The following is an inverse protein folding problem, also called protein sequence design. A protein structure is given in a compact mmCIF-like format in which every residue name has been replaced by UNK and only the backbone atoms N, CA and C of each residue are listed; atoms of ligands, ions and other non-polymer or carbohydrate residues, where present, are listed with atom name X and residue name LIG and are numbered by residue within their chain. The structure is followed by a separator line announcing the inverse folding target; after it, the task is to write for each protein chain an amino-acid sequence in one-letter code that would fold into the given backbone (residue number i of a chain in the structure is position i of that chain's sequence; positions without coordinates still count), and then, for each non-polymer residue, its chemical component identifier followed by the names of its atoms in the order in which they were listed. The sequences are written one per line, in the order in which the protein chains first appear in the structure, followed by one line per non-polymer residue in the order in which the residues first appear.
data_IF_767197310433
#
_entry.id   IF_767197310433
#
_cell.length_a   1.000
_cell.length_b   1.000
_cell.length_c   1.000
_cell.angle_alpha   90.00
_cell.angle_beta   90.00
_cell.angle_gamma   90.00
#
_symmetry.space_group_name_H-M   'P 1'
#
loop_
_entity.id
_entity.type
_entity.pdbx_description
1 polymer ?
#
# COMPACT_ATOMS: atom_id res chain seq x y z
N UNK A 1 40.11 4.63 6.40
CA UNK A 1 39.67 3.10 6.31
C UNK A 1 38.97 3.33 4.95
N UNK A 2 38.95 2.32 3.95
CA UNK A 2 38.59 2.20 2.86
C UNK A 2 37.09 1.82 3.03
N UNK A 3 35.97 2.02 2.36
CA UNK A 3 34.79 1.39 2.59
C UNK A 3 35.00 -0.20 1.49
N UNK A 4 34.60 -1.54 1.84
CA UNK A 4 34.60 -2.15 1.17
C UNK A 4 33.24 -2.43 0.66
N UNK A 5 33.30 -2.51 -1.11
CA UNK A 5 31.97 -2.36 -1.50
C UNK A 5 31.71 -3.74 -2.73
N UNK A 6 30.69 -4.04 -2.92
CA UNK A 6 30.42 -5.15 -3.74
C UNK A 6 29.61 -4.00 -5.11
N UNK A 7 29.67 -3.83 -6.06
CA UNK A 7 29.47 -3.31 -7.13
C UNK A 7 28.08 -4.66 -7.84
N UNK A 8 26.97 -3.71 -7.98
CA UNK A 8 25.90 -4.79 -8.64
C UNK A 8 25.05 -3.52 -9.53
N UNK A 9 25.27 -3.03 -10.36
CA UNK A 9 24.62 -1.91 -10.70
C UNK A 9 24.55 -2.25 -12.17
N UNK A 10 24.91 -2.80 -13.17
CA UNK A 10 24.77 -3.50 -14.44
C UNK A 10 24.96 -1.99 -15.68
N UNK A 11 25.53 -1.04 -14.86
CA UNK A 11 26.32 -0.09 -15.66
C UNK A 11 27.30 0.48 -15.83
N UNK A 12 28.28 0.43 -16.58
CA UNK A 12 29.53 0.46 -16.91
C UNK A 12 30.19 2.12 -16.70
N UNK A 13 28.96 2.95 -16.66
CA UNK A 13 29.53 4.35 -16.20
C UNK A 13 29.64 4.83 -14.95
N UNK A 14 28.85 3.59 -14.13
CA UNK A 14 28.57 3.98 -12.61
C UNK A 14 29.51 2.85 -12.44
N UNK A 15 29.44 2.26 -12.65
CA UNK A 15 30.87 1.17 -12.31
C UNK A 15 32.27 1.79 -12.15
N UNK A 16 32.57 3.06 -13.33
CA UNK A 16 33.58 3.51 -13.34
C UNK A 16 33.77 4.58 -12.10
N UNK A 17 32.33 5.54 -12.24
CA UNK A 17 33.09 6.36 -11.52
C UNK A 17 33.05 5.81 -10.14
N UNK A 18 32.48 4.73 -9.13
CA UNK A 18 32.74 4.08 -8.05
C UNK A 18 34.26 3.42 -7.99
N UNK A 19 34.90 2.99 -9.42
CA UNK A 19 35.84 2.37 -9.05
C UNK A 19 37.28 3.54 -9.11
N UNK A 20 36.59 4.92 -9.19
CA UNK A 20 37.43 6.18 -9.36
C UNK A 20 37.74 6.40 -7.88
N UNK A 21 37.06 6.63 -7.36
CA UNK A 21 36.87 6.95 -5.42
C UNK A 21 37.83 6.31 -5.08
N UNK A 22 38.98 7.44 -4.39
CA UNK A 22 39.38 6.72 -3.02
C UNK A 22 39.58 6.50 -2.36
N UNK A 23 38.08 6.49 -1.40
CA UNK A 23 37.69 6.29 -0.40
C UNK A 23 36.97 5.20 -0.20
N UNK A 24 37.14 4.62 -1.55
CA UNK A 24 36.28 3.37 -1.87
C UNK A 24 36.98 1.85 -2.38
N UNK A 25 36.93 0.61 -1.81
CA UNK A 25 38.01 -0.32 -2.01
C UNK A 25 36.64 -1.59 -2.84
N UNK A 26 36.72 -1.76 -4.64
CA UNK A 26 35.80 -1.97 -4.83
C UNK A 26 36.16 -4.08 -4.95
N UNK A 27 35.24 -4.70 -3.98
CA UNK A 27 35.78 -5.86 -4.17
C UNK A 27 35.24 -6.92 -5.36
N UNK A 28 33.82 -6.29 -6.09
CA UNK A 28 33.89 -7.11 -6.74
C UNK A 28 32.83 -6.26 -8.08
N UNK A 29 32.49 -6.81 -8.85
CA UNK A 29 31.60 -6.20 -10.22
C UNK A 29 30.52 -7.28 -9.94
N UNK A 30 29.32 -7.24 -9.72
CA UNK A 30 28.25 -8.71 -10.54
C UNK A 30 27.61 -8.06 -11.44
N UNK A 31 27.14 -8.55 -12.23
CA UNK A 31 26.51 -8.40 -13.69
C UNK A 31 24.99 -9.09 -13.59
N UNK A 32 24.67 -9.67 -12.54
CA UNK A 32 23.42 -10.50 -12.59
C UNK A 32 23.24 -10.52 -11.05
N UNK A 33 21.62 -10.36 -10.92
CA UNK A 33 21.03 -10.35 -10.02
C UNK A 33 21.29 -11.50 -9.06
N UNK A 34 21.28 -13.09 -9.19
CA UNK A 34 21.73 -13.88 -9.09
C UNK A 34 23.10 -13.98 -8.17
N UNK A 35 23.85 -13.45 -8.53
CA UNK A 35 24.81 -13.52 -7.79
C UNK A 35 25.55 -12.68 -6.98
N UNK A 36 23.89 -11.80 -6.27
CA UNK A 36 24.34 -10.94 -5.56
C UNK A 36 24.82 -11.28 -4.37
N UNK A 37 23.61 -12.15 -3.70
CA UNK A 37 23.72 -13.10 -2.26
C UNK A 37 25.39 -13.18 -2.12
N UNK A 38 26.11 -14.32 -2.89
CA UNK A 38 26.84 -14.90 -2.96
C UNK A 38 27.87 -14.61 -2.89
N UNK A 39 27.98 -13.24 -3.67
CA UNK A 39 29.26 -11.97 -3.52
C UNK A 39 29.05 -11.30 -1.59
N UNK A 40 27.91 -11.60 -1.87
CA UNK A 40 27.84 -10.69 0.12
C UNK A 40 28.41 -11.85 0.78
N UNK A 41 27.73 -12.70 0.63
CA UNK A 41 28.91 -13.97 1.59
C UNK A 41 30.20 -14.04 1.65
N UNK A 42 30.40 -14.29 0.38
CA UNK A 42 31.90 -14.61 -0.33
C UNK A 42 33.20 -13.57 -0.03
N UNK A 43 32.29 -12.06 0.32
CA UNK A 43 33.49 -11.01 0.37
C UNK A 43 33.12 -10.04 0.79
N UNK A 44 32.08 -10.22 1.98
CA UNK A 44 31.91 -9.83 3.17
C UNK A 44 31.79 -8.14 3.25
N UNK A 45 31.31 -7.31 2.66
CA UNK A 45 31.43 -6.09 2.30
C UNK A 45 30.71 -5.10 3.05
N UNK A 46 31.47 -4.02 3.50
CA UNK A 46 30.85 -2.98 4.28
C UNK A 46 29.22 -2.33 3.92
N UNK A 47 28.95 -2.18 2.33
CA UNK A 47 28.10 -1.48 1.29
C UNK A 47 28.02 -2.54 0.22
N UNK A 48 26.74 -2.47 -0.56
CA UNK A 48 26.28 -3.54 -1.69
C UNK A 48 25.68 -2.06 -2.67
N UNK A 49 25.88 -1.99 -3.55
CA UNK A 49 25.37 -1.16 -4.54
C UNK A 49 24.53 -2.18 -5.47
N UNK A 50 23.63 -1.67 -5.47
CA UNK A 50 22.49 -2.28 -6.25
C UNK A 50 21.89 -1.42 -7.12
N UNK A 51 21.57 -1.45 -8.61
CA UNK A 51 20.60 -0.91 -9.33
C UNK A 51 19.37 -1.31 -10.38
N UNK A 52 18.19 -0.73 -10.07
CA UNK A 52 16.78 -1.62 -10.67
C UNK A 52 17.59 -1.97 -12.21
N UNK A 53 18.37 -1.22 -12.78
CA UNK A 53 18.87 -1.68 -14.19
C UNK A 53 19.74 -3.65 -14.17
N UNK A 54 19.96 -3.93 -12.88
CA UNK A 54 20.62 -4.94 -12.72
C UNK A 54 20.46 -5.93 -13.80
N UNK A 55 20.58 -6.74 -14.74
CA UNK A 55 20.04 -7.81 -14.80
C UNK A 55 19.86 -9.34 -14.64
N UNK A 56 19.27 -9.84 -14.72
CA UNK A 56 18.61 -11.69 -14.01
C UNK A 56 17.04 -11.66 -14.28
N UNK A 57 17.35 -13.09 -13.85
CA UNK A 57 15.91 -13.98 -14.36
C UNK A 57 14.77 -13.54 -12.99
N UNK A 58 15.43 -13.26 -11.71
CA UNK A 58 14.77 -13.22 -10.50
C UNK A 58 14.06 -11.78 -10.51
N UNK A 59 13.34 -11.73 -9.85
CA UNK A 59 12.79 -10.33 -8.71
C UNK A 59 13.76 -9.34 -8.59
N UNK A 60 13.90 -7.98 -8.67
CA UNK A 60 14.82 -6.99 -7.91
C UNK A 60 14.00 -7.09 -6.49
N UNK A 61 13.03 -7.07 -5.63
CA UNK A 61 12.54 -7.31 -4.60
C UNK A 61 12.78 -8.71 -4.12
N UNK A 62 13.00 -9.64 -4.85
CA UNK A 62 13.04 -11.22 -3.84
C UNK A 62 14.71 -11.10 -3.78
N UNK A 63 15.95 -10.29 -4.63
CA UNK A 63 17.30 -9.74 -4.50
C UNK A 63 17.15 -9.05 -2.92
N UNK A 64 16.03 -7.98 -3.12
CA UNK A 64 16.39 -7.14 -2.01
C UNK A 64 15.90 -7.21 -0.55
N UNK A 65 14.95 -8.59 -0.90
CA UNK A 65 14.40 -9.44 0.72
C UNK A 65 15.66 -10.30 1.50
N UNK A 66 16.26 -10.88 0.60
CA UNK A 66 17.45 -11.97 0.49
C UNK A 66 18.30 -11.09 1.36
N UNK A 67 19.12 -9.84 0.49
CA UNK A 67 19.87 -8.97 0.90
C UNK A 67 19.62 -8.47 2.57
N UNK A 68 18.34 -8.16 2.92
CA UNK A 68 17.49 -7.95 4.56
C UNK A 68 18.13 -9.03 5.29
N UNK A 69 17.67 -9.84 5.22
CA UNK A 69 18.73 -11.19 6.24
C UNK A 69 19.78 -11.27 6.47
N UNK A 70 20.39 -10.71 5.74
CA UNK A 70 22.24 -10.21 5.93
C UNK A 70 22.19 -8.92 6.34
N UNK A 71 21.56 -8.01 7.01
CA UNK A 71 22.01 -6.40 6.85
C UNK A 71 22.58 -6.47 7.83
N UNK A 72 22.72 -6.95 8.96
CA UNK A 72 23.94 -6.78 9.76
C UNK A 72 25.10 -7.26 9.23
N UNK A 73 25.12 -7.51 8.38
CA UNK A 73 26.93 -7.91 7.74
C UNK A 73 27.25 -6.90 6.86
N UNK A 74 26.21 -6.02 6.08
CA UNK A 74 26.23 -4.90 4.92
C UNK A 74 25.47 -4.18 4.94
N UNK A 75 25.75 -2.80 4.37
CA UNK A 75 24.63 -1.67 4.00
C UNK A 75 24.24 -1.97 2.64
N UNK A 76 23.47 -1.78 2.41
CA UNK A 76 22.47 -1.52 1.14
C UNK A 76 22.23 -0.22 0.12
N UNK A 77 23.13 0.22 -0.52
CA UNK A 77 22.77 1.24 -1.34
C UNK A 77 22.00 1.11 -2.52
N UNK A 78 20.51 1.52 -3.23
CA UNK A 78 20.07 1.72 -4.25
C UNK A 78 19.86 2.70 -5.08
N UNK A 79 20.44 2.22 -6.19
CA UNK A 79 20.08 3.33 -7.35
C UNK A 79 19.14 2.65 -8.57
N UNK A 80 17.75 4.44 -7.94
CA UNK A 80 16.67 3.62 -8.95
C UNK A 80 16.65 4.05 -10.28
N UNK A 81 17.57 5.67 -10.65
CA UNK A 81 17.25 6.16 -11.73
C UNK A 81 15.87 7.02 -11.84
N UNK A 82 16.21 6.97 -12.93
CA UNK A 82 14.48 8.26 -13.49
C UNK A 82 13.71 7.87 -12.83
N UNK A 83 12.79 8.59 -12.31
CA UNK A 83 11.34 8.62 -11.22
C UNK A 83 10.25 8.01 -12.50
N UNK A 84 10.02 7.12 -11.88
CA UNK A 84 8.75 6.96 -13.37
C UNK A 84 7.35 6.63 -12.22
N UNK A 85 6.20 5.82 -12.85
CA UNK A 85 5.01 5.98 -11.62
C UNK A 85 5.02 4.83 -10.76
N UNK A 86 5.86 3.66 -11.00
CA UNK A 86 6.49 3.11 -9.95
C UNK A 86 7.09 3.47 -8.99
N UNK A 87 8.13 4.37 -9.06
CA UNK A 87 8.63 4.85 -7.95
C UNK A 87 8.30 4.91 -6.88
N UNK A 88 7.33 5.54 -6.79
CA UNK A 88 6.77 5.54 -4.83
C UNK A 88 6.48 4.27 -4.51
N UNK A 89 5.79 2.94 -5.54
CA UNK A 89 5.48 2.11 -4.33
C UNK A 89 6.93 1.38 -4.37
N UNK A 90 7.75 1.57 -5.22
CA UNK A 90 9.24 0.53 -4.87
C UNK A 90 10.43 1.64 -4.01
N UNK A 91 10.01 2.72 -3.85
CA UNK A 91 11.07 3.38 -2.83
C UNK A 91 10.43 3.05 -1.63
N UNK A 92 9.24 2.86 -1.50
CA UNK A 92 8.09 2.49 0.01
C UNK A 92 8.74 1.22 0.12
N UNK A 93 9.14 0.09 -0.71
CA UNK A 93 9.09 -1.17 -0.53
C UNK A 93 10.68 -1.00 -0.12
N UNK A 94 11.40 -0.38 -0.53
CA UNK A 94 12.72 -0.53 -0.07
C UNK A 94 12.98 0.21 1.64
N UNK A 95 12.20 1.43 1.57
CA UNK A 95 12.11 1.76 3.11
C UNK A 95 11.89 0.92 4.02
N UNK A 96 10.61 0.23 3.69
CA UNK A 96 10.17 -1.26 4.54
C UNK A 96 11.67 -2.24 4.80
N UNK A 97 12.03 -2.23 3.57
CA UNK A 97 13.76 -3.32 3.86
C UNK A 97 14.29 -2.44 4.95
N UNK A 98 14.35 -1.38 5.21
CA UNK A 98 15.14 -0.48 5.95
C UNK A 98 16.47 -0.29 5.30
N UNK A 99 15.99 -0.46 3.36
CA UNK A 99 16.96 0.42 2.67
C UNK A 99 16.92 2.28 2.67
N UNK A 100 17.61 3.19 3.43
CA UNK A 100 17.84 4.18 3.36
C UNK A 100 18.23 5.38 2.17
N UNK A 101 19.46 4.59 1.97
CA UNK A 101 20.25 4.95 0.66
C UNK A 101 20.12 5.17 -0.50
N UNK A 102 18.89 5.78 -1.26
CA UNK A 102 18.52 5.65 -2.19
C UNK A 102 18.81 7.01 -3.40
N UNK A 103 19.08 6.56 -4.07
CA UNK A 103 20.09 7.39 -5.61
C UNK A 103 19.12 7.62 -6.47
N UNK A 104 17.90 8.71 -7.18
CA UNK A 104 17.39 8.69 -7.75
C UNK A 104 17.57 10.08 -8.70
N UNK A 105 17.17 9.89 -10.11
CA UNK A 105 17.41 10.53 -11.22
C UNK A 105 19.00 10.39 -12.14
N UNK A 106 19.63 11.83 -12.45
CA UNK A 106 21.16 11.67 -12.82
C UNK A 106 21.66 11.47 -11.71
N UNK A 107 22.47 10.35 -11.82
CA UNK A 107 24.01 9.99 -11.38
C UNK A 107 25.25 10.19 -11.31
N UNK A 108 25.33 11.38 -10.69
CA UNK A 108 26.59 11.97 -10.74
C UNK A 108 27.80 11.27 -9.62
N UNK A 109 29.33 11.79 -9.94
CA UNK A 109 29.88 11.27 -8.96
C UNK A 109 29.78 11.45 -7.33
N UNK A 110 29.74 12.76 -7.29
CA UNK A 110 29.34 13.41 -5.72
C UNK A 110 27.96 12.97 -4.86
N UNK A 111 27.26 12.75 -5.75
CA UNK A 111 26.25 12.35 -4.58
C UNK A 111 25.97 10.98 -4.85
N UNK A 112 26.77 10.17 -6.02
CA UNK A 112 27.20 8.55 -5.47
C UNK A 112 28.11 8.39 -4.14
N UNK A 113 29.36 9.08 -3.95
CA UNK A 113 30.06 9.10 -3.04
C UNK A 113 29.28 9.43 -1.70
N UNK A 114 28.74 11.00 -1.79
CA UNK A 114 27.43 10.84 -0.32
C UNK A 114 26.66 9.33 -0.22
N UNK A 115 26.14 9.19 -0.91
CA UNK A 115 25.29 7.91 -0.81
C UNK A 115 25.90 6.69 -0.39
N UNK A 116 27.20 6.29 -0.49
CA UNK A 116 28.12 5.41 -0.07
C UNK A 116 28.55 5.53 0.80
N UNK A 117 29.65 6.54 1.32
CA UNK A 117 30.20 6.79 2.57
C UNK A 117 29.29 6.93 3.67
N UNK A 118 28.07 7.77 3.62
CA UNK A 118 27.17 8.23 4.52
C UNK A 118 25.81 7.15 5.25
N UNK A 119 25.09 6.87 6.39
CA UNK A 119 24.28 6.02 6.52
C UNK A 119 23.46 7.27 6.31
N UNK A 120 22.05 6.56 5.50
CA UNK A 120 21.22 7.54 5.67
C UNK A 120 20.12 6.88 6.76
N UNK A 121 19.21 7.23 7.91
CA UNK A 121 18.19 7.59 8.38
C UNK A 121 16.73 7.33 7.56
N UNK A 122 15.87 7.09 8.41
CA UNK A 122 14.38 7.78 8.05
C UNK A 122 14.24 8.80 7.80
N UNK A 123 14.07 9.77 8.84
CA UNK A 123 14.32 11.49 8.65
C UNK A 123 14.96 11.86 7.41
N UNK A 124 16.38 11.07 7.53
CA UNK A 124 16.86 11.83 5.88
C UNK A 124 16.11 12.00 4.69
N UNK A 125 15.28 10.54 4.68
CA UNK A 125 14.37 10.52 3.48
C UNK A 125 12.92 11.31 3.67
N UNK A 126 12.35 11.40 4.59
CA UNK A 126 11.50 12.14 5.52
C UNK A 126 11.86 13.48 4.65
N UNK A 127 12.77 14.37 5.11
CA UNK A 127 13.13 15.46 5.20
C UNK A 127 13.28 15.78 3.30
N UNK A 128 13.52 14.59 2.60
CA UNK A 128 13.85 14.55 1.18
C UNK A 128 13.02 14.68 0.49
N UNK A 129 12.44 14.02 0.63
CA UNK A 129 10.80 14.12 -0.16
C UNK A 129 9.64 15.18 0.34
N UNK A 130 9.84 16.11 1.47
CA UNK A 130 9.38 17.37 1.57
C UNK A 130 10.04 18.56 0.91
N UNK A 131 11.57 18.54 0.81
CA UNK A 131 12.14 19.51 -0.40
C UNK A 131 12.04 18.95 -1.90
N UNK A 132 11.54 18.11 -2.47
CA UNK A 132 10.94 17.22 -3.66
C UNK A 132 9.87 18.58 -4.12
N UNK A 133 9.11 18.83 -2.95
CA UNK A 133 7.56 19.71 -3.11
C UNK A 133 8.32 20.93 -3.63
N UNK A 134 9.20 21.51 -2.74
CA UNK A 134 9.64 22.61 -3.52
C UNK A 134 10.77 22.91 -4.14
N UNK A 135 10.89 22.53 -5.26
CA UNK A 135 11.62 22.26 -6.48
C UNK A 135 13.06 22.94 -6.01
N UNK A 136 14.33 22.99 -6.64
CA UNK A 136 15.75 23.50 -6.35
C UNK A 136 15.85 24.66 -6.83
N UNK A 137 15.96 25.69 -5.77
CA UNK A 137 15.83 27.31 -5.76
C UNK A 137 17.84 27.21 -6.29
N UNK A 138 17.98 27.56 -8.15
CA UNK A 138 19.21 27.60 -8.47
C UNK A 138 19.88 29.17 -7.73
N UNK A 139 20.60 28.81 -7.01
CA UNK A 139 20.97 30.54 -6.99
C UNK A 139 21.95 30.74 -8.04
N UNK A 140 21.60 32.20 -8.99
CA UNK A 140 22.53 32.66 -9.36
C UNK A 140 21.98 34.48 -9.75
N UNK A 141 23.35 35.00 -9.35
CA UNK A 141 23.15 36.52 -8.81
C UNK A 141 23.18 36.81 -10.36
N UNK A 142 22.34 37.87 -10.83
CA UNK A 142 22.08 39.40 -11.34
C UNK A 142 22.24 39.85 -13.17
N UNK A 143 21.74 40.64 -13.27
CA UNK A 143 20.61 41.98 -13.01
C UNK A 143 19.99 41.77 -14.35
N UNK A 144 19.12 42.48 -14.45
CA UNK A 144 17.98 43.24 -14.65
C UNK A 144 17.50 43.36 -15.96
N UNK A 145 16.60 44.10 -16.92
CA UNK A 145 15.33 44.72 -16.93
C UNK A 145 14.19 44.19 -17.48
N UNK A 146 12.98 44.30 -16.60
CA UNK A 146 11.65 44.92 -17.68
C UNK A 146 10.97 44.35 -18.79
N UNK A 147 10.07 43.55 -18.47
CA UNK A 147 8.56 43.38 -18.90
C UNK A 147 7.57 42.21 -18.21
N UNK A 148 6.79 42.89 -18.20
CA UNK A 148 5.48 42.26 -17.40
C UNK A 148 4.34 41.77 -18.90
N UNK A 149 4.16 40.35 -18.57
CA UNK A 149 3.25 40.23 -19.24
C UNK A 149 1.66 39.43 -17.92
N UNK A 150 1.16 39.81 -17.89
CA UNK A 150 -0.36 38.88 -17.29
C UNK A 150 -0.32 38.25 -16.84
N UNK A 151 -0.60 37.86 -15.46
CA UNK A 151 -0.32 36.63 -15.08
C UNK A 151 -2.26 36.20 -15.00
N UNK A 152 -2.06 34.73 -15.44
CA UNK A 152 -3.40 33.91 -15.78
C UNK A 152 -3.17 32.71 -14.77
N UNK A 153 -4.10 32.70 -13.77
CA UNK A 153 -3.55 31.85 -12.26
C UNK A 153 -4.52 30.66 -13.21
N UNK A 154 -3.63 29.31 -13.56
CA UNK A 154 -4.93 27.73 -13.46
C UNK A 154 -5.28 27.92 -12.07
N UNK A 155 -6.85 27.65 -12.91
CA UNK A 155 -7.25 27.14 -11.42
C UNK A 155 -6.98 25.66 -11.07
N UNK A 156 -6.97 25.51 -9.73
CA UNK A 156 -6.89 23.76 -9.25
C UNK A 156 -7.69 22.99 -9.23
N UNK A 157 -7.32 22.02 -10.51
CA UNK A 157 -7.76 20.42 -11.08
C UNK A 157 -8.65 20.04 -9.91
N UNK A 158 -7.75 19.79 -8.70
CA UNK A 158 -8.34 19.26 -7.55
C UNK A 158 -9.37 19.31 -6.74
N UNK A 159 -9.95 20.62 -6.58
CA UNK A 159 -11.11 21.15 -5.96
C UNK A 159 -12.52 20.87 -7.35
N UNK A 160 -11.96 20.82 -8.91
CA UNK A 160 -13.07 20.47 -8.89
C UNK A 160 -13.63 18.93 -9.43
N UNK A 161 -12.69 17.72 -9.11
CA UNK A 161 -13.03 16.74 -8.55
C UNK A 161 -13.45 16.21 -7.13
N UNK A 162 -13.02 17.06 -6.32
CA UNK A 162 -13.99 16.83 -5.10
C UNK A 162 -15.48 17.17 -5.46
N UNK A 163 -15.53 18.49 -5.67
CA UNK A 163 -16.87 18.89 -5.78
C UNK A 163 -17.68 17.84 -6.74
N UNK A 164 -16.81 17.31 -7.57
CA UNK A 164 -17.95 16.53 -8.58
C UNK A 164 -18.10 14.74 -7.46
N UNK A 165 -17.50 14.68 -6.88
CA UNK A 165 -17.82 13.50 -6.24
C UNK A 165 -18.73 14.23 -5.00
N UNK A 166 -18.83 15.04 -4.46
CA UNK A 166 -19.83 15.98 -3.79
C UNK A 166 -21.47 15.67 -4.23
N UNK A 167 -21.33 16.46 -5.69
CA UNK A 167 -23.00 16.71 -5.90
C UNK A 167 -23.47 15.22 -6.38
N UNK A 168 -22.46 14.00 -6.58
CA UNK A 168 -22.89 12.83 -7.08
C UNK A 168 -23.47 12.28 -5.74
N UNK A 169 -22.74 12.45 -4.17
CA UNK A 169 -23.37 11.61 -3.23
C UNK A 169 -24.46 12.44 -2.95
N UNK A 170 -24.44 13.74 -2.88
CA UNK A 170 -26.06 14.03 -2.05
C UNK A 170 -27.16 14.15 -3.04
N UNK A 171 -27.15 13.94 -4.47
CA UNK A 171 -28.18 13.42 -5.08
C UNK A 171 -28.56 12.22 -4.61
N UNK A 172 -27.79 11.14 -4.68
CA UNK A 172 -28.31 9.90 -4.41
C UNK A 172 -28.41 9.48 -3.23
N UNK A 173 -28.51 10.06 -2.06
CA UNK A 173 -28.22 9.52 -0.91
C UNK A 173 -30.11 10.21 -0.44
N UNK A 174 -30.55 10.93 -1.46
CA UNK A 174 -31.87 11.03 -1.33
C UNK A 174 -32.93 10.30 -1.53
N UNK A 175 -32.21 9.05 -2.53
CA UNK A 175 -33.30 8.17 -3.24
C UNK A 175 -32.97 6.94 -2.73
N UNK A 176 -32.58 6.29 -1.49
CA UNK A 176 -32.54 4.78 -1.33
C UNK A 176 -33.48 4.82 0.31
N UNK A 177 -34.53 4.78 0.36
CA UNK A 177 -35.41 4.14 0.82
C UNK A 177 -36.56 3.27 -0.06
N UNK A 178 -35.79 2.45 -0.60
CA UNK A 178 -36.59 1.39 -1.21
C UNK A 178 -35.78 0.34 -0.62
N UNK A 179 -36.80 -0.92 -0.14
CA UNK A 179 -36.13 -2.38 0.01
C UNK A 179 -35.16 -3.09 -0.92
N UNK A 180 -33.85 -3.10 -0.46
CA UNK A 180 -33.02 -3.00 -1.39
C UNK A 180 -31.79 -4.09 -0.66
N UNK A 181 -30.92 -4.47 -1.17
CA UNK A 181 -30.37 -5.68 -0.64
C UNK A 181 -29.24 -4.95 0.24
N UNK A 182 -28.48 -5.30 1.38
CA UNK A 182 -27.61 -4.79 2.02
C UNK A 182 -26.44 -5.34 2.20
N UNK A 183 -25.49 -3.95 1.38
CA UNK A 183 -24.66 -3.98 1.24
C UNK A 183 -23.01 -3.78 2.04
N UNK A 184 -22.53 -4.34 1.98
CA UNK A 184 -20.81 -4.23 3.23
C UNK A 184 -20.02 -4.14 2.66
N UNK A 185 -19.38 -3.02 1.83
CA UNK A 185 -18.18 -3.00 1.27
C UNK A 185 -17.17 -2.79 1.99
N UNK A 186 -16.06 -4.03 1.89
CA UNK A 186 -14.49 -4.10 2.36
C UNK A 186 -13.90 -3.78 1.67
N UNK A 187 -12.91 -2.91 2.13
CA UNK A 187 -11.82 -2.58 1.36
C UNK A 187 -10.53 -1.80 2.25
N UNK A 188 -9.18 -1.75 2.07
CA UNK A 188 -7.99 -1.72 2.40
C UNK A 188 -6.97 -0.56 2.29
N UNK A 189 -6.69 0.68 3.04
CA UNK A 189 -5.88 1.34 2.30
C UNK A 189 -4.26 1.24 1.56
N UNK A 190 -3.99 -0.15 1.96
CA UNK A 190 -2.94 -0.71 1.78
C UNK A 190 -3.31 -1.75 0.43
N UNK A 191 -2.35 -2.07 -0.52
CA UNK A 191 -2.22 -3.06 -0.94
C UNK A 191 -1.89 -4.44 -0.35
N UNK A 192 -2.73 -5.56 -0.65
CA UNK A 192 -2.04 -6.74 0.43
C UNK A 192 -3.00 -6.34 2.29
N UNK A 193 -3.59 -5.42 2.24
CA UNK A 193 -4.03 -4.63 3.60
C UNK A 193 -5.35 -5.85 4.07
N UNK A 194 -5.12 -6.98 3.56
CA UNK A 194 -6.14 -7.68 3.73
C UNK A 194 -7.93 -7.54 3.74
N UNK A 195 -8.21 -6.72 3.30
CA UNK A 195 -9.69 -6.91 2.39
C UNK A 195 -10.01 -7.96 2.02
N UNK A 196 -9.22 -8.63 0.81
CA UNK A 196 -10.65 -9.93 0.48
C UNK A 196 -10.11 -11.08 1.96
N UNK A 197 -9.29 -10.88 2.53
CA UNK A 197 -9.25 -12.38 3.60
C UNK A 197 -10.35 -11.43 5.10
N UNK A 198 -10.39 -9.97 5.21
CA UNK A 198 -11.80 -10.21 5.92
C UNK A 198 -13.01 -10.04 5.31
N UNK A 199 -13.27 -9.78 3.95
CA UNK A 199 -14.47 -10.01 3.25
C UNK A 199 -14.95 -11.71 3.15
N UNK A 200 -14.08 -12.73 3.49
CA UNK A 200 -14.45 -13.90 2.99
C UNK A 200 -14.54 -13.72 4.49
N UNK A 201 -14.31 -13.95 5.39
CA UNK A 201 -14.13 -13.77 7.28
C UNK A 201 -15.69 -13.50 7.47
N UNK A 202 -15.96 -12.72 7.41
CA UNK A 202 -17.30 -11.91 7.59
C UNK A 202 -18.34 -13.15 6.88
N UNK A 203 -18.19 -13.14 5.12
CA UNK A 203 -18.64 -14.12 4.39
C UNK A 203 -19.04 -15.74 5.41
N UNK A 204 -17.98 -16.10 5.69
CA UNK A 204 -18.19 -17.45 6.56
C UNK A 204 -18.93 -17.07 8.31
N UNK A 205 -18.22 -15.55 8.46
CA UNK A 205 -19.47 -15.42 9.95
C UNK A 205 -20.96 -15.36 9.67
N UNK A 206 -21.07 -14.74 8.54
CA UNK A 206 -22.34 -14.73 8.19
C UNK A 206 -23.57 -15.62 7.52
N UNK A 207 -22.85 -16.67 6.77
CA UNK A 207 -23.10 -18.51 6.88
C UNK A 207 -23.11 -19.40 8.09
N UNK A 208 -22.37 -19.02 8.59
CA UNK A 208 -22.38 -19.79 9.71
C UNK A 208 -23.89 -19.32 10.57
N UNK A 209 -24.34 -17.95 10.60
CA UNK A 209 -25.42 -17.43 11.28
C UNK A 209 -26.93 -17.69 10.17
N UNK A 210 -26.49 -18.64 9.10
CA UNK A 210 -27.13 -18.40 8.06
C UNK A 210 -28.35 -17.23 7.59
N UNK A 211 -27.58 -16.48 7.51
CA UNK A 211 -27.76 -15.41 7.02
C UNK A 211 -27.64 -15.55 5.01
N UNK A 212 -28.74 -15.17 4.17
CA UNK A 212 -28.61 -14.84 2.98
C UNK A 212 -27.51 -14.09 2.47
N UNK A 213 -26.52 -13.94 2.16
CA UNK A 213 -25.17 -13.35 1.71
C UNK A 213 -24.74 -13.95 0.71
N UNK A 214 -24.16 -13.56 -0.26
CA UNK A 214 -23.03 -14.00 -0.80
C UNK A 214 -21.42 -12.54 -1.14
N UNK A 215 -20.70 -12.97 -1.34
CA UNK A 215 -19.58 -12.89 -2.08
C UNK A 215 -19.52 -11.74 -3.61
N UNK A 216 -19.30 -10.32 -3.36
CA UNK A 216 -18.84 -10.21 -4.79
C UNK A 216 -17.40 -9.80 -4.69
N UNK A 217 -16.69 -10.12 -5.46
CA UNK A 217 -15.30 -9.48 -5.80
C UNK A 217 -14.51 -9.77 -6.99
N UNK A 218 -13.82 -8.63 -7.51
CA UNK A 218 -12.95 -8.75 -9.18
C UNK A 218 -12.35 -9.97 -9.31
N UNK A 219 -12.81 -10.21 -10.52
CA UNK A 219 -12.48 -11.19 -12.11
C UNK A 219 -10.94 -11.97 -11.04
N UNK A 220 -9.67 -10.78 -11.28
CA UNK A 220 -8.57 -11.53 -10.47
C UNK A 220 -8.79 -12.41 -9.25
N UNK A 221 -9.53 -11.36 -8.52
CA UNK A 221 -9.68 -12.11 -6.71
C UNK A 221 -9.93 -13.73 -7.00
N UNK A 222 -11.20 -13.57 -7.39
CA UNK A 222 -12.19 -14.70 -7.86
C UNK A 222 -11.49 -16.27 -8.82
N UNK A 223 -10.73 -16.00 -9.42
CA UNK A 223 -9.73 -16.87 -10.29
C UNK A 223 -8.99 -17.14 -9.24
N UNK A 224 -8.16 -16.07 -8.45
CA UNK A 224 -7.24 -16.61 -6.86
C UNK A 224 -7.92 -17.80 -6.18
N UNK A 225 -9.20 -17.25 -5.51
CA UNK A 225 -10.12 -18.26 -4.52
C UNK A 225 -10.08 -19.14 -5.62
N UNK A 226 -10.52 -19.58 -6.65
CA UNK A 226 -10.76 -20.45 -7.36
C UNK A 226 -9.92 -21.70 -7.69
N UNK A 227 -8.43 -21.16 -7.92
CA UNK A 227 -7.56 -21.78 -8.13
C UNK A 227 -6.74 -22.01 -6.75
N UNK A 228 -6.74 -21.48 -5.70
CA UNK A 228 -6.38 -21.62 -4.68
C UNK A 228 -6.84 -22.90 -3.73
N UNK A 229 -8.36 -22.63 -3.94
CA UNK A 229 -9.58 -23.84 -3.38
C UNK A 229 -9.84 -25.19 -3.93
N UNK A 230 -9.09 -24.96 -5.39
CA UNK A 230 -9.23 -26.44 -6.69
C UNK A 230 -11.11 -26.00 -6.65
N UNK A 231 -11.54 -25.03 -7.06
CA UNK A 231 -13.39 -25.19 -7.04
C UNK A 231 -13.78 -25.20 -8.57
N UNK A 232 -14.96 -25.31 -8.70
CA UNK A 232 -15.22 -25.98 -9.91
C UNK A 232 -16.46 -24.73 -10.02
N UNK A 233 -16.68 -24.06 -10.87
CA UNK A 233 -17.18 -22.84 -11.54
C UNK A 233 -18.53 -23.54 -11.97
N UNK A 234 -19.82 -23.08 -11.39
CA UNK A 234 -21.27 -23.37 -12.27
C UNK A 234 -21.36 -21.58 -12.50
N UNK A 235 -22.19 -21.81 -13.67
CA UNK A 235 -22.52 -20.51 -14.37
C UNK A 235 -21.98 -19.30 -13.52
N UNK A 236 -20.52 -19.09 -13.88
CA UNK A 236 -20.05 -17.88 -13.01
C UNK A 236 -20.26 -17.85 -12.05
N UNK A 237 -21.12 -18.58 -11.09
CA UNK A 237 -20.77 -19.24 -9.81
C UNK A 237 -19.72 -20.13 -8.92
N UNK A 238 -18.91 -19.78 -8.05
CA UNK A 238 -18.06 -20.79 -7.30
C UNK A 238 -18.50 -20.58 -5.68
N UNK A 239 -18.51 -21.77 -5.11
CA UNK A 239 -19.07 -21.84 -3.70
C UNK A 239 -17.81 -22.58 -3.12
N UNK A 240 -17.49 -21.50 -2.05
CA UNK A 240 -16.61 -21.89 -1.49
C UNK A 240 -17.16 -22.04 0.55
N UNK A 241 -17.05 -23.99 0.56
CA UNK A 241 -17.28 -24.30 1.81
C UNK A 241 -19.02 -23.48 2.37
N UNK A 242 -19.81 -23.28 1.37
CA UNK A 242 -21.25 -23.00 1.47
C UNK A 242 -21.68 -21.34 1.15
N UNK A 243 -20.58 -20.83 0.80
CA UNK A 243 -20.26 -19.28 0.66
C UNK A 243 -20.43 -18.95 -0.81
N UNK A 244 -21.51 -18.48 -1.27
CA UNK A 244 -21.35 -18.59 -2.59
C UNK A 244 -20.82 -17.03 -3.60
N UNK A 245 -19.42 -17.01 -4.37
CA UNK A 245 -18.76 -15.84 -4.56
C UNK A 245 -19.29 -15.76 -6.04
N UNK A 246 -18.87 -14.39 -6.19
CA UNK A 246 -19.74 -13.66 -7.50
C UNK A 246 -18.66 -12.90 -8.22
N UNK A 247 -18.79 -12.77 -9.65
CA UNK A 247 -17.81 -11.68 -10.32
C UNK A 247 -18.98 -10.50 -11.01
N UNK A 248 -20.39 -11.16 -11.03
CA UNK A 248 -21.31 -10.13 -11.55
C UNK A 248 -22.66 -9.70 -10.28
N UNK A 249 -22.40 -8.48 -10.49
CA UNK A 249 -22.95 -7.29 -9.67
C UNK A 249 -24.59 -7.77 -9.45
N UNK A 250 -25.11 -8.06 -10.92
CA UNK A 250 -26.65 -8.11 -10.79
C UNK A 250 -26.92 -9.40 -10.75
N UNK A 251 -26.44 -10.62 -10.83
CA UNK A 251 -26.58 -11.87 -10.38
C UNK A 251 -26.20 -12.06 -9.29
N UNK A 252 -25.84 -11.28 -7.99
CA UNK A 252 -25.54 -11.51 -6.38
C UNK A 252 -26.97 -10.71 -6.08
N UNK A 253 -27.42 -9.50 -6.59
CA UNK A 253 -28.08 -8.51 -5.87
C UNK A 253 -29.47 -8.99 -6.22
N UNK A 254 -30.06 -10.11 -7.32
CA UNK A 254 -31.10 -10.99 -7.33
C UNK A 254 -30.95 -11.77 -6.12
N UNK A 255 -29.87 -12.84 -5.98
CA UNK A 255 -30.26 -13.59 -5.92
C UNK A 255 -30.03 -13.69 -4.18
N UNK A 256 -28.85 -12.67 -3.39
CA UNK A 256 -28.90 -12.75 -2.11
C UNK A 256 -28.99 -11.03 -1.24
N UNK A 257 -29.84 -11.09 -0.40
CA UNK A 257 -30.25 -9.90 0.62
C UNK A 257 -29.04 -9.28 1.11
N UNK A 258 -28.17 -9.74 1.46
CA UNK A 258 -26.34 -9.45 2.06
C UNK A 258 -25.74 -9.67 0.90
N UNK A 259 -25.27 -8.24 0.54
CA UNK A 259 -24.00 -8.49 -0.27
C UNK A 259 -22.77 -7.76 0.42
N UNK A 260 -21.50 -8.77 0.52
CA UNK A 260 -20.47 -8.60 0.96
C UNK A 260 -19.31 -7.93 -0.22
N UNK A 261 -19.30 -6.86 -0.61
CA UNK A 261 -18.39 -6.67 -1.90
C UNK A 261 -16.76 -6.30 -1.46
N UNK A 262 -16.32 -7.25 -1.78
CA UNK A 262 -14.46 -7.21 -1.70
C UNK A 262 -14.01 -6.13 -2.35
N UNK A 263 -13.79 -4.85 -2.72
CA UNK A 263 -12.97 -3.72 -3.21
C UNK A 263 -11.41 -3.41 -3.41
N UNK A 264 -11.22 -4.69 -2.32
CA UNK A 264 -9.74 -4.55 -2.79
C UNK A 264 -8.87 -3.38 -2.44
N UNK A 265 -8.18 -2.72 -2.78
CA UNK A 265 -7.80 -1.70 -2.11
C UNK A 265 -8.53 -0.06 -2.68
N UNK A 266 -8.56 0.54 -1.61
CA UNK A 266 -9.55 1.88 -2.16
C UNK A 266 -8.58 2.81 -2.77
N UNK A 267 -9.17 3.30 -4.04
CA UNK A 267 -8.83 3.80 -4.60
C UNK A 267 -9.57 5.34 -5.53
N UNK A 268 -9.71 5.90 -6.22
CA UNK A 268 -10.13 6.84 -6.65
C UNK A 268 -11.78 6.08 -7.51
N UNK A 269 -11.04 5.03 -7.78
CA UNK A 269 -12.29 4.67 -9.21
C UNK A 269 -13.22 3.60 -8.33
N UNK A 270 -12.93 3.43 -7.30
CA UNK A 270 -13.84 2.33 -6.28
C UNK A 270 -14.77 3.07 -4.85
N UNK A 271 -13.83 4.31 -4.81
CA UNK A 271 -14.28 5.10 -3.49
C UNK A 271 -16.09 5.40 -3.70
N UNK A 272 -16.31 6.05 -4.61
CA UNK A 272 -18.04 6.37 -4.78
C UNK A 272 -18.59 5.15 -4.62
N UNK A 273 -18.13 3.29 -5.14
CA UNK A 273 -19.15 2.33 -4.38
C UNK A 273 -18.92 2.42 -3.22
N UNK A 274 -17.56 2.57 -2.56
CA UNK A 274 -17.43 2.46 -1.17
C UNK A 274 -18.18 2.61 -0.34
N UNK A 275 -18.07 4.07 -0.40
CA UNK A 275 -18.97 5.50 0.28
C UNK A 275 -20.50 5.23 0.00
N UNK A 276 -21.22 4.17 -1.27
CA UNK A 276 -22.58 3.88 -0.93
C UNK A 276 -23.03 2.74 -0.61
N UNK A 277 -21.86 1.82 0.47
CA UNK A 277 -22.50 0.87 0.54
C UNK A 277 -23.10 1.33 2.09
N UNK A 278 -24.24 0.86 2.77
CA UNK A 278 -24.83 0.34 3.94
C UNK A 278 -23.94 0.18 5.18
N UNK A 279 -22.88 -0.31 4.99
CA UNK A 279 -21.74 -0.59 6.24
C UNK A 279 -20.25 -0.39 5.41
N UNK A 280 -19.92 0.34 5.85
CA UNK A 280 -17.74 0.59 4.99
C UNK A 280 -17.13 -0.07 5.99
N UNK A 281 -16.15 -0.84 5.73
CA UNK A 281 -15.18 -1.44 6.63
C UNK A 281 -13.88 -1.17 5.84
N UNK A 282 -12.84 -0.39 6.57
CA UNK A 282 -11.48 -0.23 5.95
C UNK A 282 -10.77 -0.53 6.93
N UNK A 283 -9.91 -1.79 6.17
CA UNK A 283 -9.00 -2.57 6.72
C UNK A 283 -7.95 -1.43 6.94
N UNK A 284 -6.73 -1.61 7.92
CA UNK A 284 -5.87 -0.30 8.15
C UNK A 284 -4.99 -1.23 8.89
N UNK A 285 -3.53 -0.98 8.28
CA UNK A 285 -2.69 -1.36 9.27
C UNK A 285 -1.95 -0.25 10.55
N UNK A 286 -1.88 -0.70 11.77
CA UNK A 286 -1.16 0.18 12.75
C UNK A 286 0.09 0.84 12.67
N UNK A 287 0.82 -0.32 12.10
CA UNK A 287 2.82 0.30 11.83
C UNK A 287 2.83 1.08 11.92
N UNK A 288 3.82 2.34 11.83
CA UNK A 288 4.45 3.03 11.80
C UNK A 288 4.07 4.12 10.42
N UNK A 289 4.41 3.58 9.43
CA UNK A 289 4.33 3.90 8.30
C UNK A 289 2.99 3.60 7.50
N UNK A 290 2.24 3.15 8.35
CA UNK A 290 0.78 3.03 8.20
C UNK A 290 -0.58 4.29 8.76
N UNK A 291 0.04 4.48 9.73
CA UNK A 291 -0.25 5.14 10.86
C UNK A 291 -0.47 6.94 9.99
N UNK A 292 0.63 7.00 9.30
CA UNK A 292 0.52 8.09 8.58
C UNK A 292 -0.66 8.51 7.43
N UNK A 293 -0.29 7.35 6.77
CA UNK A 293 -1.42 6.83 5.89
C UNK A 293 -2.62 7.31 5.74
N UNK A 294 -3.33 6.71 7.28
CA UNK A 294 -4.54 6.69 7.89
C UNK A 294 -4.61 7.64 8.21
N UNK A 295 -3.77 8.88 8.84
CA UNK A 295 -4.07 9.97 9.57
C UNK A 295 -3.94 10.99 8.19
N UNK A 296 -3.41 11.19 7.28
CA UNK A 296 -3.71 11.64 6.27
C UNK A 296 -5.18 11.60 5.44
N UNK A 297 -5.48 10.14 5.12
CA UNK A 297 -6.75 10.13 4.79
C UNK A 297 -7.70 10.27 5.59
N UNK A 298 -7.59 10.29 6.83
CA UNK A 298 -8.69 10.93 8.23
C UNK A 298 -9.16 12.25 7.74
N UNK A 299 -8.12 12.95 7.89
CA UNK A 299 -7.58 14.23 7.73
C UNK A 299 -8.34 15.23 6.11
N UNK A 300 -8.25 13.87 4.92
CA UNK A 300 -9.00 14.96 3.64
C UNK A 300 -10.35 14.02 3.44
N UNK A 301 -10.61 13.26 4.51
CA UNK A 301 -11.90 12.53 3.94
C UNK A 301 -13.48 13.27 5.22
N UNK A 302 -14.02 14.10 4.62
CA UNK A 302 -15.26 14.26 5.31
C UNK A 302 -15.89 13.11 5.51
N UNK A 303 -16.20 12.04 5.13
CA UNK A 303 -16.92 10.45 5.21
C UNK A 303 -16.27 9.73 6.74
N UNK A 304 -15.27 10.35 6.83
CA UNK A 304 -14.58 9.28 7.87
C UNK A 304 -14.92 8.62 9.03
N UNK A 305 -16.11 9.88 9.71
CA UNK A 305 -16.68 9.31 10.43
C UNK A 305 -18.33 7.77 10.43
N UNK A 306 -18.42 7.84 8.93
CA UNK A 306 -19.50 6.82 8.75
C UNK A 306 -18.62 5.60 8.57
N UNK A 307 -17.34 5.29 8.44
CA UNK A 307 -16.68 4.51 8.43
C UNK A 307 -15.86 3.51 9.24
N UNK A 308 -16.21 2.10 9.00
CA UNK A 308 -15.52 1.74 10.30
C UNK A 308 -14.15 0.99 10.13
N UNK A 309 -13.29 1.62 11.12
CA UNK A 309 -11.74 0.96 10.75
C UNK A 309 -11.25 -0.31 11.38
N UNK A 310 -11.22 -1.25 10.78
CA UNK A 310 -10.66 -2.78 11.17
C UNK A 310 -9.53 -2.80 11.10
N UNK A 311 -8.05 -2.52 12.32
CA UNK A 311 -7.15 -2.04 12.89
C UNK A 311 -6.42 -3.72 13.11
N UNK A 312 -5.31 -4.29 12.06
CA UNK A 312 -4.51 -5.19 12.36
C UNK A 312 -3.57 -4.66 12.91
N UNK A 313 -3.12 -5.44 14.65
CA UNK A 313 -2.24 -4.79 15.09
C UNK A 313 -1.17 -5.82 15.09
N UNK A 314 0.10 -4.22 14.70
CA UNK A 314 1.14 -4.46 14.92
C UNK A 314 1.79 -4.74 16.47
N UNK A 315 1.05 -4.37 17.13
CA UNK A 315 1.37 -4.17 18.74
C UNK A 315 -0.15 -3.43 19.59
N UNK A 316 -0.60 -4.51 20.32
CA UNK A 316 -2.05 -4.28 21.31
C UNK A 316 -1.65 -3.04 21.79
N UNK A 317 -1.07 -2.42 22.37
CA UNK A 317 -0.52 -1.06 22.88
C UNK A 317 -1.12 -0.22 21.81
N UNK A 318 0.14 -0.30 21.36
CA UNK A 318 -0.37 0.87 19.85
C UNK A 318 -1.71 1.03 19.26
N UNK A 319 -2.17 -0.15 19.07
CA UNK A 319 -3.85 -0.38 18.85
C UNK A 319 -4.97 0.43 19.44
N UNK A 320 -4.81 0.19 21.03
CA UNK A 320 -5.71 0.39 21.49
C UNK A 320 -5.68 1.92 21.76
N UNK A 321 -4.31 2.55 21.70
CA UNK A 321 -3.97 3.89 21.87
C UNK A 321 -4.68 4.40 20.79
N UNK A 322 -4.36 3.98 19.45
CA UNK A 322 -4.70 4.30 18.34
C UNK A 322 -6.37 4.17 18.17
N UNK A 323 -7.01 3.39 18.48
CA UNK A 323 -8.83 3.37 18.81
C UNK A 323 -9.14 4.53 19.55
N UNK A 324 -8.28 4.98 20.33
CA UNK A 324 -8.93 6.25 21.67
C UNK A 324 -8.66 7.28 20.56
N UNK A 325 -7.56 7.29 19.93
CA UNK A 325 -8.11 8.81 19.18
C UNK A 325 -8.58 8.92 17.84
N UNK A 326 -8.98 7.77 17.15
CA UNK A 326 -10.20 7.80 16.40
C UNK A 326 -11.67 8.46 17.42
N UNK A 327 -11.67 7.32 18.17
CA UNK A 327 -12.51 7.92 19.30
C UNK A 327 -12.81 9.81 19.38
N UNK A 328 -11.84 9.78 19.28
CA UNK A 328 -11.36 11.60 19.58
C UNK A 328 -11.91 12.19 18.41
N UNK A 329 -11.81 11.71 17.37
CA UNK A 329 -12.30 12.07 16.03
C UNK A 329 -13.69 11.84 15.75
N UNK A 330 -14.52 11.50 16.22
CA UNK A 330 -15.81 10.80 16.15
C UNK A 330 -15.83 9.49 15.12
N UNK A 331 -14.30 8.89 15.12
CA UNK A 331 -14.54 7.52 13.84
C UNK A 331 -14.11 6.11 14.86
N UNK A 332 -14.81 5.08 14.23
CA UNK A 332 -14.70 3.96 14.87
C UNK A 332 -13.90 2.81 14.99
N UNK A 333 -12.92 2.81 15.36
CA UNK A 333 -12.15 1.58 15.25
C UNK A 333 -12.10 0.37 16.19
N UNK A 334 -12.06 -0.99 15.38
CA UNK A 334 -12.28 -1.85 15.81
C UNK A 334 -10.94 -2.62 15.74
N UNK A 335 -10.12 -3.88 16.70
CA UNK A 335 -8.92 -4.44 16.88
C UNK A 335 -9.68 -5.81 15.75
N UNK A 336 -8.98 -6.38 14.56
CA UNK A 336 -8.69 -7.50 13.91
C UNK A 336 -7.58 -7.93 14.68
N UNK A 337 -7.94 -9.68 15.20
CA UNK A 337 -7.33 -10.99 15.69
C UNK A 337 -6.38 -11.45 14.80
N UNK A 338 -5.42 -11.54 14.48
CA UNK A 338 -4.94 -12.91 13.88
C UNK A 338 -5.65 -13.72 13.57
N UNK A 339 -6.29 -14.31 12.14
CA UNK A 339 -6.71 -15.76 12.03
C UNK A 339 -5.66 -16.23 10.27
N UNK A 340 -5.20 -17.11 10.36
CA UNK A 340 -4.27 -17.17 9.12
C UNK A 340 -5.72 -18.00 8.29
N UNK A 341 -6.62 -18.54 8.78
CA UNK A 341 -7.72 -19.06 7.59
C UNK A 341 -9.22 -18.26 7.96
N UNK A 342 -9.21 -17.32 7.06
CA UNK A 342 -10.82 -16.78 7.00
C UNK A 342 -11.96 -17.73 7.07
N UNK A 343 -11.85 -18.93 7.10
CA UNK A 343 -13.06 -20.10 6.92
C UNK A 343 -12.92 -20.32 8.35
N UNK A 344 -12.29 -20.44 8.84
CA UNK A 344 -12.13 -20.91 10.61
C UNK A 344 -12.37 -19.68 11.33
N UNK A 345 -13.53 -20.44 11.95
CA UNK A 345 -13.93 -19.52 13.54
C UNK A 345 -12.82 -18.83 14.07
N UNK A 346 -12.60 -17.55 14.27
CA UNK A 346 -12.11 -17.04 15.86
C UNK A 346 -13.01 -16.30 15.95
N UNK A 347 -12.81 -16.28 17.50
CA UNK A 347 -13.62 -15.81 18.72
C UNK A 347 -13.86 -14.39 18.54
N UNK A 348 -12.69 -13.84 18.26
CA UNK A 348 -12.65 -12.52 18.71
C UNK A 348 -12.86 -11.71 17.94
N UNK A 349 -12.27 -11.96 16.37
CA UNK A 349 -13.35 -11.70 15.12
C UNK A 349 -14.45 -11.83 14.91
N UNK A 350 -15.00 -13.06 15.44
CA UNK A 350 -16.59 -13.20 15.76
C UNK A 350 -17.46 -12.05 16.66
N UNK A 351 -16.60 -12.03 17.77
CA UNK A 351 -17.70 -11.00 18.95
C UNK A 351 -17.40 -9.28 18.00
N UNK A 352 -16.25 -8.77 17.26
CA UNK A 352 -16.16 -7.64 16.51
C UNK A 352 -16.83 -7.71 15.24
N UNK A 353 -17.37 -8.79 14.69
CA UNK A 353 -18.57 -8.79 13.33
C UNK A 353 -20.05 -8.68 14.16
N UNK A 354 -19.68 -9.35 15.28
CA UNK A 354 -21.47 -9.11 15.60
C UNK A 354 -21.44 -7.69 16.30
N UNK A 355 -20.27 -6.81 16.97
CA UNK A 355 -21.18 -5.43 17.38
C UNK A 355 -21.11 -4.60 15.58
N UNK A 356 -20.13 -4.69 14.88
CA UNK A 356 -20.08 -4.13 13.80
C UNK A 356 -21.52 -4.51 12.81
N UNK A 357 -22.12 -5.59 13.27
CA UNK A 357 -23.57 -6.07 12.34
C UNK A 357 -24.51 -5.17 13.05
N UNK A 358 -24.56 -5.05 14.16
CA UNK A 358 -25.69 -4.74 15.57
C UNK A 358 -26.79 -3.42 14.40
N UNK A 359 -26.20 -2.58 14.03
CA UNK A 359 -26.96 -1.55 13.24
C UNK A 359 -27.77 -1.82 12.05
N UNK A 360 -27.57 -3.48 11.60
CA UNK A 360 -28.07 -3.81 10.23
C UNK A 360 -29.02 -4.96 11.19
N UNK A 361 -28.92 -5.43 12.18
CA UNK A 361 -29.58 -7.28 12.46
C UNK A 361 -31.51 -7.23 12.24
N UNK A 362 -31.82 -5.85 12.06
CA UNK A 362 -33.06 -6.11 11.37
C UNK A 362 -33.32 -6.17 9.96
N UNK A 363 -32.28 -5.75 9.49
CA UNK A 363 -32.34 -5.99 8.11
C UNK A 363 -31.36 -7.00 7.18
N UNK A 364 -30.54 -7.61 7.74
CA UNK A 364 -30.15 -8.83 7.57
C UNK A 364 -30.46 -9.96 7.27
#
# INVERSE_FOLDING_TARGET
MSIKVVVAVGNKKIERFIALMDTIDVLTTIRRKEAVLDAIINYNPHVVVLSRELSGKIEMTDVIRRCRSLKEKCRVVFIYGEIDTEYKYFSYFLVQQGIYNILTGAVDAERLEDVIERVYTLEDIVGYQLNQENGPKKSVLDPTPNTSPTLVEPAPEKELEVLLVEKIVERETIQTTVLGNVIIGVSSLFPHGGSTHTALELAAYLHRLKKDSGLLTDQQTYDRIKGFYMLKENNGLITLEGIPIYTDEAQIMNSHRTVIRDMGRLTDHNASCFLKANLKLLVCGVSAWEIDTLTDFLRGNKYANTIKYLLWPANEVQTKSYIKNLRHGECHGYTVSYNPDPLIKNADNTKMFQKLLQPLVNTI
#
